data_IF_961037471576
#
_entry.id   IF_961037471576
#
_cell.length_a   1.000
_cell.length_b   1.000
_cell.length_c   1.000
_cell.angle_alpha   90.00
_cell.angle_beta   90.00
_cell.angle_gamma   90.00
#
_symmetry.space_group_name_H-M   'P 1'
#
loop_
_entity.id
_entity.type
_entity.pdbx_description
1 polymer ?
#
# COMPACT_ATOMS: atom_id res chain seq x y z
N UNK A 1 33.07 16.43 -35.21
CA UNK A 1 33.23 15.10 -34.59
C UNK A 1 32.09 14.71 -33.55
N UNK A 2 31.53 13.83 -33.99
CA UNK A 2 30.20 13.46 -33.16
C UNK A 2 30.58 12.13 -32.44
N UNK A 3 30.78 12.37 -30.96
CA UNK A 3 30.75 11.38 -30.00
C UNK A 3 29.76 10.47 -29.95
N UNK A 4 30.04 9.13 -30.10
CA UNK A 4 28.86 8.33 -29.23
C UNK A 4 29.13 7.90 -28.61
N UNK A 5 27.93 8.00 -27.16
CA UNK A 5 28.25 7.50 -26.02
C UNK A 5 27.53 6.01 -26.16
N UNK A 6 27.77 4.85 -26.02
CA UNK A 6 27.34 3.79 -25.48
C UNK A 6 26.89 3.24 -24.29
N UNK A 7 25.42 3.78 -23.95
CA UNK A 7 24.72 3.81 -23.19
C UNK A 7 24.37 2.02 -22.79
N UNK A 8 25.23 1.31 -22.17
CA UNK A 8 25.14 0.08 -21.90
C UNK A 8 23.81 -0.17 -20.85
N UNK A 9 22.79 -1.14 -21.64
CA UNK A 9 21.57 -1.54 -20.82
C UNK A 9 21.94 -2.70 -19.79
N UNK A 10 22.14 -2.56 -18.70
CA UNK A 10 22.16 -3.27 -18.10
C UNK A 10 20.72 -4.24 -17.97
N UNK A 11 21.20 -5.58 -18.50
CA UNK A 11 19.66 -5.96 -17.97
C UNK A 11 19.47 -6.81 -16.67
N UNK A 12 18.76 -6.13 -15.56
CA UNK A 12 18.94 -6.74 -14.07
C UNK A 12 18.17 -7.78 -14.36
N UNK A 13 18.17 -8.88 -14.25
CA UNK A 13 17.52 -10.34 -13.62
C UNK A 13 17.08 -10.32 -12.49
N UNK A 14 16.35 -9.08 -12.23
CA UNK A 14 15.60 -9.63 -10.37
C UNK A 14 14.88 -11.14 -10.55
N UNK A 15 14.85 -11.73 -10.04
CA UNK A 15 14.10 -12.48 -9.45
C UNK A 15 13.23 -12.14 -8.52
N UNK A 16 12.55 -12.12 -9.44
CA UNK A 16 10.80 -11.16 -9.09
C UNK A 16 10.18 -12.49 -8.72
N UNK A 17 9.55 -12.54 -7.48
CA UNK A 17 8.56 -13.67 -7.06
C UNK A 17 7.63 -13.00 -7.67
N UNK A 18 6.53 -13.06 -8.62
CA UNK A 18 5.79 -12.26 -8.48
C UNK A 18 4.49 -12.77 -6.95
N UNK A 19 4.33 -14.25 -6.43
CA UNK A 19 3.44 -14.33 -5.18
C UNK A 19 4.44 -13.55 -4.43
N UNK A 20 4.48 -12.60 -4.36
CA UNK A 20 5.05 -11.54 -3.00
C UNK A 20 3.94 -10.40 -3.28
N UNK A 21 4.09 -9.82 -5.15
CA UNK A 21 3.51 -8.93 -5.33
C UNK A 21 1.67 -9.02 -5.22
N UNK A 22 1.29 -10.32 -5.37
CA UNK A 22 0.03 -11.10 -5.32
C UNK A 22 -0.74 -11.98 -4.02
N UNK A 23 0.72 -11.95 -3.11
CA UNK A 23 0.26 -12.35 -1.55
C UNK A 23 -0.17 -10.76 -0.70
N UNK A 24 -1.27 -10.43 -1.50
CA UNK A 24 -2.16 -9.75 -0.36
C UNK A 24 -2.25 -10.81 0.68
N UNK A 25 -1.87 -10.82 1.59
CA UNK A 25 -2.10 -11.97 3.18
C UNK A 25 -3.05 -13.12 2.78
N UNK A 26 -2.95 -13.98 2.55
CA UNK A 26 -3.82 -15.51 2.22
C UNK A 26 -3.26 -16.26 3.52
N UNK A 27 -2.16 -15.68 4.15
CA UNK A 27 -1.26 -16.21 5.45
C UNK A 27 -1.72 -15.51 7.09
N UNK A 28 -2.87 -14.47 7.20
CA UNK A 28 -3.20 -14.34 8.19
C UNK A 28 -3.63 -15.88 8.83
N UNK A 29 -2.86 -16.78 9.13
CA UNK A 29 -3.55 -18.19 10.35
C UNK A 29 -3.23 -19.12 8.91
N UNK A 30 -2.79 -19.83 8.53
CA UNK A 30 -2.16 -21.31 8.48
C UNK A 30 -0.98 -21.70 9.24
N UNK A 31 -1.74 -22.28 10.44
CA UNK A 31 -1.52 -21.99 12.03
C UNK A 31 -2.30 -22.25 13.08
N UNK A 32 -3.54 -22.78 13.21
CA UNK A 32 -3.96 -23.88 14.24
C UNK A 32 -5.27 -24.26 13.77
N UNK A 33 -5.99 -25.29 13.77
CA UNK A 33 -7.29 -25.54 13.92
C UNK A 33 -7.71 -24.90 14.87
N UNK A 34 -8.13 -23.51 14.95
CA UNK A 34 -9.63 -23.33 16.21
C UNK A 34 -10.90 -23.65 15.52
N UNK A 35 -11.30 -24.10 16.71
CA UNK A 35 -12.81 -24.09 16.96
C UNK A 35 -13.37 -23.18 16.71
N UNK A 36 -14.23 -23.59 16.08
CA UNK A 36 -15.59 -22.50 15.38
C UNK A 36 -15.53 -22.04 17.22
N UNK A 37 -15.47 -20.67 17.71
CA UNK A 37 -15.80 -20.55 18.62
C UNK A 37 -15.32 -18.25 18.53
N UNK A 38 -16.34 -17.76 18.36
CA UNK A 38 -15.79 -16.12 19.16
C UNK A 38 -14.90 -15.30 18.68
N UNK A 39 -13.95 -15.38 17.55
CA UNK A 39 -13.50 -14.09 16.83
C UNK A 39 -13.95 -13.02 17.03
N UNK A 40 -13.51 -11.63 17.55
CA UNK A 40 -14.10 -10.74 17.74
C UNK A 40 -14.10 -9.74 16.22
N UNK A 41 -15.16 -9.66 15.32
CA UNK A 41 -15.30 -9.10 14.60
C UNK A 41 -14.66 -7.79 14.31
N UNK A 42 -14.44 -6.92 15.31
CA UNK A 42 -13.83 -5.84 15.46
C UNK A 42 -12.07 -6.04 15.55
N UNK A 43 -11.64 -7.39 15.69
CA UNK A 43 -10.11 -6.93 16.55
C UNK A 43 -9.18 -6.82 15.07
N UNK A 44 -9.45 -7.24 14.02
CA UNK A 44 -8.49 -6.87 12.87
C UNK A 44 -9.45 -6.06 12.04
N UNK A 45 -10.84 -5.47 12.05
CA UNK A 45 -11.21 -4.79 11.63
C UNK A 45 -12.23 -3.69 11.92
N UNK A 46 -11.79 -2.29 11.95
CA UNK A 46 -12.69 -1.42 12.98
C UNK A 46 -14.35 -1.29 12.13
N UNK A 47 -14.65 -1.76 11.25
CA UNK A 47 -15.87 -1.61 10.46
C UNK A 47 -16.62 -3.16 10.77
N UNK A 48 -15.87 -4.21 11.03
CA UNK A 48 -16.25 -5.59 11.61
C UNK A 48 -16.55 -6.31 9.82
N UNK A 49 -16.94 -7.83 9.83
CA UNK A 49 -17.87 -8.33 9.07
C UNK A 49 -18.83 -7.30 8.06
N UNK A 50 -19.57 -6.68 8.60
CA UNK A 50 -20.58 -6.25 7.46
C UNK A 50 -21.68 -7.02 7.83
N UNK A 51 -21.99 -7.72 8.91
CA UNK A 51 -22.98 -9.00 8.66
C UNK A 51 -23.02 -10.01 7.77
N UNK A 52 -21.41 -10.04 7.57
CA UNK A 52 -21.22 -11.42 6.97
C UNK A 52 -20.50 -11.06 5.27
N UNK A 53 -21.08 -9.91 5.00
CA UNK A 53 -20.78 -9.44 3.81
C UNK A 53 -19.12 -9.58 3.29
N UNK A 54 -18.48 -9.11 4.14
CA UNK A 54 -16.65 -8.47 3.69
C UNK A 54 -16.22 -10.22 3.82
N UNK A 55 -17.07 -11.03 4.26
CA UNK A 55 -16.58 -12.16 4.61
C UNK A 55 -16.72 -13.92 2.97
N UNK A 56 -17.90 -12.91 2.84
CA UNK A 56 -19.02 -13.61 1.53
C UNK A 56 -18.16 -12.88 0.28
N UNK A 57 -17.79 -11.86 0.21
CA UNK A 57 -16.74 -11.36 -0.22
C UNK A 57 -15.74 -12.12 -0.81
N UNK A 58 -14.85 -12.11 0.17
CA UNK A 58 -13.75 -12.68 0.07
C UNK A 58 -13.09 -14.31 -0.23
N UNK A 59 -14.34 -15.01 0.09
CA UNK A 59 -15.20 -16.25 -0.24
C UNK A 59 -15.27 -16.45 -1.51
N UNK A 60 -15.89 -15.25 -2.25
CA UNK A 60 -16.01 -15.24 -3.74
C UNK A 60 -14.66 -14.83 -4.77
N UNK A 61 -13.84 -14.38 -4.23
CA UNK A 61 -12.41 -13.76 -4.50
C UNK A 61 -12.28 -12.24 -4.40
N UNK A 62 -13.09 -11.24 -3.79
CA UNK A 62 -13.43 -10.18 -3.68
C UNK A 62 -12.90 -9.38 -2.24
N UNK A 63 -11.56 -8.56 -1.78
CA UNK A 63 -11.41 -8.48 -0.88
C UNK A 63 -11.24 -7.28 -0.55
N UNK A 64 -11.84 -6.03 0.15
CA UNK A 64 -11.97 -4.68 0.38
C UNK A 64 -11.59 -4.42 1.75
N UNK A 65 -10.34 -3.47 1.47
CA UNK A 65 -9.77 -2.92 2.68
C UNK A 65 -9.58 -1.27 2.58
N UNK A 66 -9.60 -1.16 3.67
CA UNK A 66 -9.62 0.38 4.16
C UNK A 66 -9.14 0.87 5.64
N UNK A 67 -7.59 1.43 5.32
CA UNK A 67 -6.80 1.88 6.47
C UNK A 67 -6.81 3.34 6.84
N UNK A 68 -6.68 3.85 7.53
CA UNK A 68 -6.81 5.16 7.95
C UNK A 68 -5.72 5.67 8.97
N UNK A 69 -4.55 6.96 9.37
CA UNK A 69 -3.85 6.84 10.15
C UNK A 69 -4.07 8.24 10.28
N UNK A 70 -4.13 8.54 11.50
CA UNK A 70 -4.12 9.81 12.09
C UNK A 70 -2.76 10.70 13.04
N UNK A 71 -2.05 11.91 12.32
CA UNK A 71 -0.65 11.83 13.13
C UNK A 71 -1.02 13.58 13.40
N UNK A 72 -0.77 13.56 14.79
CA UNK A 72 -0.27 14.71 14.96
C UNK A 72 0.76 15.13 15.74
N UNK A 73 1.42 15.85 15.31
CA UNK A 73 2.74 16.38 15.41
C UNK A 73 3.52 17.62 15.81
N UNK A 74 4.14 18.35 16.67
CA UNK A 74 4.75 19.85 17.05
C UNK A 74 6.37 19.92 16.90
N UNK A 75 6.57 20.50 16.55
CA UNK A 75 8.40 21.09 16.59
C UNK A 75 8.57 22.04 17.74
N UNK A 76 9.10 21.06 18.46
CA UNK A 76 9.45 21.16 20.22
C UNK A 76 10.15 22.62 19.92
N UNK A 77 11.76 22.55 19.43
CA UNK A 77 12.82 23.31 19.38
C UNK A 77 13.49 23.29 17.59
N UNK A 78 14.05 23.83 17.50
CA UNK A 78 14.42 24.24 16.16
C UNK A 78 14.05 24.69 14.75
N UNK A 79 14.53 24.26 13.81
CA UNK A 79 13.19 23.85 12.91
C UNK A 79 13.34 25.27 12.06
N UNK A 80 12.84 25.89 10.75
CA UNK A 80 13.15 26.67 9.65
C UNK A 80 11.69 27.88 10.01
N UNK A 81 11.57 27.81 11.14
CA UNK A 81 10.40 28.76 11.80
C UNK A 81 9.25 29.59 10.74
N UNK A 82 8.02 28.27 10.31
CA UNK A 82 7.11 28.71 9.46
C UNK A 82 5.96 28.63 10.18
N UNK A 83 5.03 29.12 10.10
CA UNK A 83 3.41 29.00 10.92
C UNK A 83 3.15 28.41 12.20
N UNK A 84 2.00 27.59 12.61
CA UNK A 84 2.17 26.96 13.36
C UNK A 84 3.31 25.79 13.88
N UNK A 85 3.69 25.42 15.21
CA UNK A 85 4.51 24.54 15.45
C UNK A 85 3.70 23.39 15.52
N UNK A 86 2.66 23.11 15.30
CA UNK A 86 1.74 22.20 15.58
C UNK A 86 1.25 21.78 13.80
N UNK A 87 1.01 20.32 13.64
CA UNK A 87 0.52 19.90 12.41
C UNK A 87 -0.47 18.71 12.63
N UNK A 88 -1.40 18.64 12.00
CA UNK A 88 -2.22 17.31 11.94
C UNK A 88 -2.37 16.74 10.37
N UNK A 89 -2.38 15.43 10.20
CA UNK A 89 -2.71 14.73 8.98
C UNK A 89 -3.15 13.50 9.15
N UNK A 90 -4.34 13.43 8.36
CA UNK A 90 -5.01 12.29 8.10
C UNK A 90 -5.11 11.45 6.67
N UNK A 91 -4.37 10.57 7.00
CA UNK A 91 -4.04 9.66 5.56
C UNK A 91 -4.69 8.58 5.54
N UNK A 92 -5.57 7.63 4.12
CA UNK A 92 -6.07 6.80 4.21
C UNK A 92 -5.85 5.46 2.99
N UNK A 93 -6.09 4.91 3.12
CA UNK A 93 -5.62 3.90 1.83
C UNK A 93 -7.12 3.07 1.64
N UNK A 94 -7.54 2.33 0.57
CA UNK A 94 -8.25 2.03 -0.11
C UNK A 94 -7.70 0.99 -1.15
N UNK A 95 -7.85 -0.51 -0.36
CA UNK A 95 -7.21 -1.66 -1.43
C UNK A 95 -8.43 -2.35 -1.60
N UNK A 96 -8.13 -3.17 -3.08
CA UNK A 96 -9.59 -3.59 -3.75
C UNK A 96 -8.57 -4.99 -4.32
N UNK A 97 -8.96 -6.15 -3.85
CA UNK A 97 -8.10 -7.54 -4.52
C UNK A 97 -9.14 -8.13 -5.18
N UNK A 98 -8.88 -9.24 -6.56
CA UNK A 98 -9.79 -10.13 -6.95
C UNK A 98 -8.76 -10.70 -7.23
N UNK A 99 -8.92 -12.39 -7.12
CA UNK A 99 -8.78 -13.48 -7.61
C UNK A 99 -10.42 -13.56 -8.28
N UNK A 100 -9.63 -14.09 -9.82
CA UNK A 100 -10.57 -14.34 -10.85
C UNK A 100 -10.72 -15.73 -11.15
N UNK A 101 -10.27 -16.23 -9.96
CA UNK A 101 -10.60 -17.75 -10.05
C UNK A 101 -11.25 -18.07 -9.22
N UNK A 102 -11.22 -17.58 -7.83
CA UNK A 102 -12.25 -17.81 -7.04
C UNK A 102 -13.82 -16.96 -7.13
N UNK A 103 -13.64 -15.98 -7.73
CA UNK A 103 -14.98 -14.97 -8.63
C UNK A 103 -15.39 -16.30 -9.94
N UNK A 104 -14.81 -16.73 -10.39
CA UNK A 104 -15.43 -17.83 -10.80
C UNK A 104 -15.47 -17.10 -12.83
N UNK A 105 -14.75 -16.22 -13.00
CA UNK A 105 -14.43 -15.65 -14.34
C UNK A 105 -13.31 -16.66 -15.35
N UNK A 106 -12.27 -16.81 -14.80
CA UNK A 106 -11.08 -17.45 -15.31
C UNK A 106 -9.92 -18.01 -14.25
N UNK A 107 -9.23 -18.88 -14.42
CA UNK A 107 -8.24 -19.40 -13.85
C UNK A 107 -7.09 -18.78 -13.60
N UNK A 108 -6.40 -18.23 -12.58
CA UNK A 108 -4.84 -18.12 -12.47
C UNK A 108 -4.54 -16.18 -12.81
N UNK A 109 -5.93 -15.50 -12.33
CA UNK A 109 -5.77 -14.05 -12.91
C UNK A 109 -5.78 -13.65 -11.21
N UNK A 110 -5.36 -12.28 -11.27
CA UNK A 110 -5.40 -11.46 -10.11
C UNK A 110 -5.09 -10.09 -10.11
N UNK A 111 -5.74 -9.24 -9.38
CA UNK A 111 -5.95 -7.45 -10.12
C UNK A 111 -6.19 -7.06 -8.03
N UNK A 112 -5.05 -6.06 -8.12
CA UNK A 112 -5.07 -5.34 -7.13
C UNK A 112 -5.55 -3.67 -7.27
N UNK A 113 -5.92 -3.25 -6.51
CA UNK A 113 -5.86 -1.62 -6.77
C UNK A 113 -6.20 -1.22 -6.15
N UNK A 114 -5.03 0.28 -5.38
CA UNK A 114 -5.11 0.88 -4.29
C UNK A 114 -5.21 2.24 -4.87
N UNK A 115 -6.27 2.81 -3.75
CA UNK A 115 -5.72 4.27 -3.96
C UNK A 115 -6.04 5.12 -2.60
N UNK A 116 -5.25 5.94 -2.34
CA UNK A 116 -4.24 6.66 -1.26
C UNK A 116 -4.66 8.23 -0.85
N UNK A 117 -5.29 8.59 -0.14
CA UNK A 117 -5.43 9.75 -0.23
C UNK A 117 -5.10 10.71 1.42
N UNK A 118 -4.71 11.83 1.68
CA UNK A 118 -4.42 12.31 2.99
C UNK A 118 -4.90 13.80 2.81
N UNK A 119 -4.98 14.21 3.88
CA UNK A 119 -5.61 16.11 4.60
C UNK A 119 -5.07 16.33 5.63
N UNK A 120 -5.20 17.68 5.72
CA UNK A 120 -4.83 17.99 6.92
C UNK A 120 -3.07 18.93 6.46
N UNK A 121 -2.44 19.71 7.73
CA UNK A 121 -1.03 20.37 7.70
C UNK A 121 0.15 19.56 8.22
N UNK A 122 1.09 18.84 7.29
CA UNK A 122 1.82 18.53 7.87
C UNK A 122 3.47 19.20 8.43
N UNK A 123 4.13 19.14 9.14
CA UNK A 123 5.10 19.62 10.03
C UNK A 123 6.72 19.39 9.38
N UNK A 124 6.43 18.94 8.35
CA UNK A 124 7.83 18.37 7.42
C UNK A 124 8.42 19.46 7.21
N UNK A 125 7.55 20.32 6.36
CA UNK A 125 8.58 21.44 5.95
C UNK A 125 9.10 22.64 6.99
N UNK A 126 8.43 22.34 8.34
CA UNK A 126 8.52 23.15 9.30
C UNK A 126 9.98 23.00 10.11
N UNK A 127 9.66 21.31 10.29
CA UNK A 127 10.96 20.58 11.15
C UNK A 127 12.25 21.03 10.18
N UNK A 128 12.41 21.18 8.84
CA UNK A 128 13.22 21.94 8.13
C UNK A 128 14.84 20.39 8.36
N UNK A 129 14.33 19.03 8.33
CA UNK A 129 14.96 17.57 8.53
C UNK A 129 15.38 17.64 7.13
N UNK A 130 16.80 16.95 6.67
CA UNK A 130 16.81 16.16 5.71
C UNK A 130 16.21 14.94 5.24
N UNK A 131 15.48 14.12 6.42
CA UNK A 131 14.66 13.26 6.40
C UNK A 131 12.97 13.54 6.54
N UNK A 132 12.23 13.21 6.42
CA UNK A 132 10.92 13.71 6.75
C UNK A 132 11.11 13.28 7.93
N UNK A 133 9.83 13.79 8.85
CA UNK A 133 9.58 13.78 10.20
C UNK A 133 8.24 13.09 10.56
N UNK A 134 7.58 12.70 9.10
CA UNK A 134 6.71 12.14 8.57
C UNK A 134 6.21 11.70 7.48
N UNK A 135 7.12 10.47 6.43
CA UNK A 135 6.64 10.18 5.80
C UNK A 135 5.20 9.95 5.03
N UNK A 136 3.95 9.18 6.01
CA UNK A 136 3.04 9.51 5.43
C UNK A 136 2.49 10.48 4.98
N UNK A 137 2.31 11.83 5.55
CA UNK A 137 2.16 12.91 5.29
C UNK A 137 2.70 13.71 3.71
N UNK A 138 3.63 12.66 2.64
CA UNK A 138 4.06 12.70 1.47
C UNK A 138 3.57 12.07 0.52
N UNK A 139 2.69 11.36 0.90
CA UNK A 139 2.15 9.93 0.19
C UNK A 139 0.24 10.52 0.05
N UNK A 140 -0.38 10.37 -0.80
CA UNK A 140 -0.05 10.16 -2.36
C UNK A 140 1.36 11.13 -2.88
N UNK A 141 2.17 11.27 -3.64
CA UNK A 141 2.89 11.70 -4.43
C UNK A 141 2.56 12.92 -5.79
N UNK A 142 2.09 14.09 -5.35
CA UNK A 142 1.19 14.80 -6.12
C UNK A 142 2.30 15.76 -6.32
N UNK A 143 2.70 15.65 -7.74
CA UNK A 143 3.28 16.55 -8.28
C UNK A 143 2.83 18.45 -8.02
N UNK A 144 4.26 18.98 -7.63
CA UNK A 144 3.47 20.31 -7.22
C UNK A 144 2.40 20.68 -5.89
N UNK A 145 2.14 19.64 -4.69
CA UNK A 145 1.35 19.65 -4.18
C UNK A 145 1.48 18.94 -2.64
N UNK A 146 2.88 19.36 -1.77
CA UNK A 146 3.55 18.22 -1.77
C UNK A 146 3.03 18.66 0.37
N UNK A 147 1.78 19.30 0.14
CA UNK A 147 1.06 20.08 1.70
C UNK A 147 -0.40 20.08 0.95
N UNK A 148 -0.99 20.03 -0.27
CA UNK A 148 -2.23 19.92 0.13
C UNK A 148 -2.33 18.87 -0.09
N UNK A 149 -3.71 18.61 0.34
CA UNK A 149 -5.11 16.81 0.88
C UNK A 149 -4.96 16.51 -0.99
N UNK A 150 -4.80 15.68 -0.89
CA UNK A 150 -5.41 14.72 -2.32
C UNK A 150 -5.93 13.36 -2.71
N UNK A 151 -6.16 12.88 -3.13
CA UNK A 151 -6.01 11.49 -3.74
C UNK A 151 -5.83 10.92 -5.22
N UNK A 152 -5.09 9.80 -4.58
CA UNK A 152 -4.61 9.53 -6.69
C UNK A 152 -4.55 7.57 -6.19
N UNK A 153 -4.74 7.12 -7.33
CA UNK A 153 -5.27 5.61 -7.64
C UNK A 153 -3.55 5.57 -7.54
N UNK A 154 -2.68 4.86 -7.26
CA UNK A 154 -1.15 4.50 -6.33
C UNK A 154 -1.22 3.51 -7.21
N UNK A 155 -1.81 2.57 -7.04
CA UNK A 155 -1.59 1.16 -7.60
C UNK A 155 -3.09 0.39 -8.16
N UNK A 156 -2.46 -0.28 -9.63
CA UNK A 156 -3.27 -0.78 -10.51
C UNK A 156 -2.75 -2.26 -11.09
N UNK A 157 -2.66 -3.45 -10.94
CA UNK A 157 -1.65 -4.13 -11.14
C UNK A 157 -2.61 -5.69 -11.62
N UNK A 158 -2.75 -6.35 -12.57
CA UNK A 158 -2.76 -7.21 -13.27
C UNK A 158 -1.91 -8.57 -13.04
N UNK A 159 -1.75 -9.52 -12.73
CA UNK A 159 -0.88 -10.53 -12.86
C UNK A 159 -2.14 -11.70 -13.28
N UNK A 160 -1.48 -12.73 -14.32
CA UNK A 160 -1.97 -14.22 -15.35
C UNK A 160 -1.07 -14.69 -15.39
N UNK A 161 -1.19 -15.96 -14.77
CA UNK A 161 -0.36 -17.26 -14.81
C UNK A 161 -1.03 -18.42 -15.58
N UNK A 162 -0.39 -18.41 -16.88
CA UNK A 162 -0.87 -19.39 -17.77
C UNK A 162 -0.38 -20.93 -17.52
N UNK A 163 0.89 -20.98 -16.60
CA UNK A 163 0.66 -22.33 -15.97
C UNK A 163 1.45 -22.22 -14.97
N UNK A 164 2.14 -23.13 -13.70
CA UNK A 164 2.44 -23.32 -12.58
C UNK A 164 3.81 -22.36 -12.59
N UNK A 165 4.50 -22.50 -13.60
CA UNK A 165 5.92 -22.05 -14.16
C UNK A 165 6.01 -20.48 -15.16
N UNK A 166 5.18 -20.42 -15.48
CA UNK A 166 4.77 -18.76 -16.70
C UNK A 166 3.77 -18.33 -15.70
N UNK A 167 4.04 -17.01 -15.87
CA UNK A 167 3.00 -15.57 -15.16
C UNK A 167 3.46 -14.74 -15.99
N UNK A 168 2.51 -13.82 -16.21
CA UNK A 168 2.44 -11.90 -16.41
C UNK A 168 2.22 -11.06 -15.62
N UNK A 169 2.75 -10.10 -15.29
CA UNK A 169 2.35 -8.99 -14.25
C UNK A 169 2.85 -7.54 -15.32
N UNK A 170 1.88 -6.99 -14.96
CA UNK A 170 1.74 -5.85 -15.14
C UNK A 170 0.89 -4.66 -14.60
N UNK A 171 1.08 -3.19 -15.19
CA UNK A 171 0.29 -2.14 -14.50
C UNK A 171 0.95 -1.11 -13.75
N UNK A 172 0.36 -0.47 -12.98
CA UNK A 172 0.52 0.66 -12.01
C UNK A 172 1.19 0.12 -10.93
N UNK A 173 2.15 -0.18 -10.94
CA UNK A 173 2.82 -0.88 -9.65
C UNK A 173 3.50 0.17 -8.66
N UNK A 174 3.34 0.03 -7.63
CA UNK A 174 3.34 0.78 -6.07
C UNK A 174 4.52 0.20 -6.08
N UNK A 175 5.61 0.92 -5.71
CA UNK A 175 6.71 0.66 -4.88
C UNK A 175 6.90 1.20 -3.56
N UNK A 176 6.19 1.97 -2.92
CA UNK A 176 6.18 2.41 -1.47
C UNK A 176 6.24 1.48 -0.11
N UNK A 177 5.21 0.17 -0.30
CA UNK A 177 5.12 -0.70 0.10
C UNK A 177 5.93 -1.91 0.30
N UNK A 178 7.09 -1.61 0.86
CA UNK A 178 8.22 -3.03 1.06
C UNK A 178 7.39 -4.38 1.27
N UNK A 179 8.44 -4.60 2.17
CA UNK A 179 7.99 -6.17 2.61
C UNK A 179 7.39 -6.09 4.13
N UNK A 180 6.10 -6.92 4.46
CA UNK A 180 5.24 -7.14 5.45
C UNK A 180 6.33 -7.18 6.56
N UNK A 181 7.22 -7.58 6.46
CA UNK A 181 7.88 -7.77 7.75
C UNK A 181 8.19 -6.98 8.77
N UNK A 182 7.63 -7.03 10.29
CA UNK A 182 7.63 -5.95 10.95
C UNK A 182 9.07 -5.16 11.07
N UNK A 183 9.88 -5.91 11.14
CA UNK A 183 11.41 -5.51 11.03
C UNK A 183 12.11 -4.93 9.67
N UNK A 184 11.08 -5.14 8.22
CA UNK A 184 11.40 -3.99 7.35
C UNK A 184 10.52 -2.79 7.01
N UNK A 185 11.75 -2.10 7.18
CA UNK A 185 11.04 -0.59 6.69
C UNK A 185 10.52 -0.82 5.20
N UNK A 186 9.29 0.14 5.30
CA UNK A 186 9.33 0.63 3.59
C UNK A 186 8.67 1.97 3.98
N UNK A 187 8.44 2.71 2.62
CA UNK A 187 8.53 4.02 2.20
C UNK A 187 7.37 5.33 3.05
N UNK A 188 6.39 4.45 3.42
CA UNK A 188 5.47 5.08 4.69
C UNK A 188 5.89 4.78 5.99
N UNK A 189 6.49 3.64 6.47
CA UNK A 189 6.88 3.35 7.72
C UNK A 189 7.50 4.93 8.47
N UNK A 190 7.45 5.28 9.74
CA UNK A 190 8.16 6.26 10.89
C UNK A 190 8.09 5.10 11.84
#
# INVERSE_FOLDING_TARGET
MKTYLFLTSSLIFALFNPAAVFAGDSDATSGKSVQINDADPFEDNLLGDWGGVRSTLADQGVTVNLDGNYSFQGVANGGLRRGSDYGNVFSGNLGILIDTGKAGLWPGGFLSMRAEGRGGESVVKRAGATSPVNNDALLPLIPGSLSDGGWGLTELTYAQFLSEQFGLVGGLINTDTGDANPIAGFLGSN
#
